data_IF_612511897527
#
_entry.id   IF_612511897527
#
_cell.length_a   1.000
_cell.length_b   1.000
_cell.length_c   1.000
_cell.angle_alpha   90.00
_cell.angle_beta   90.00
_cell.angle_gamma   90.00
#
_symmetry.space_group_name_H-M   'P 1'
#
loop_
_entity.id
_entity.type
_entity.pdbx_description
1 polymer ?
#
# COMPACT_ATOMS: atom_id res chain seq x y z
N UNK A 1 -13.43 -8.36 25.79
CA UNK A 1 -11.91 -9.42 25.23
C UNK A 1 -11.17 -8.68 23.96
N UNK A 2 -11.42 -8.38 22.63
CA UNK A 2 -11.11 -7.53 21.40
C UNK A 2 -9.71 -6.40 21.79
N UNK A 3 -11.08 -5.26 22.79
CA UNK A 3 -10.85 -4.31 23.18
C UNK A 3 -10.13 -4.35 24.55
N UNK A 4 -9.84 -5.36 24.96
CA UNK A 4 -8.95 -5.34 26.62
C UNK A 4 -7.72 -6.09 26.14
N UNK A 5 -7.54 -6.47 25.14
CA UNK A 5 -6.09 -7.45 24.51
C UNK A 5 -5.95 -6.67 22.74
N UNK A 6 -5.38 -5.62 22.23
CA UNK A 6 -5.14 -5.34 20.60
C UNK A 6 -4.40 -6.38 20.35
N UNK A 7 -3.53 -6.89 21.02
CA UNK A 7 -2.72 -7.96 20.30
C UNK A 7 -3.44 -9.22 19.58
N UNK A 8 -4.63 -9.30 20.19
CA UNK A 8 -5.93 -10.86 19.61
C UNK A 8 -5.81 -10.18 18.41
N UNK A 9 -6.17 -9.28 18.06
CA UNK A 9 -7.03 -9.04 16.87
C UNK A 9 -5.61 -8.68 15.49
N UNK A 10 -4.24 -8.38 15.92
CA UNK A 10 -3.25 -8.37 15.26
C UNK A 10 -2.63 -9.98 15.08
N UNK A 11 -2.84 -10.45 15.99
CA UNK A 11 -2.81 -11.80 15.75
C UNK A 11 -3.71 -12.99 15.31
N UNK A 12 -4.66 -12.48 14.49
CA UNK A 12 -5.93 -12.62 14.13
C UNK A 12 -5.56 -12.87 12.38
N UNK A 13 -5.26 -11.01 12.67
CA UNK A 13 -5.23 -10.89 10.85
C UNK A 13 -3.52 -11.45 10.40
N UNK A 14 -2.95 -12.12 11.23
CA UNK A 14 -1.62 -12.46 10.47
C UNK A 14 -2.31 -14.07 10.89
N UNK A 15 -2.96 -14.63 11.44
CA UNK A 15 -3.50 -15.86 10.91
C UNK A 15 -4.42 -16.14 9.81
N UNK A 16 -5.50 -15.20 9.35
CA UNK A 16 -5.93 -15.01 8.18
C UNK A 16 -5.03 -15.25 7.00
N UNK A 17 -4.10 -14.12 7.12
CA UNK A 17 -2.77 -14.25 5.93
C UNK A 17 -2.62 -15.67 6.12
N UNK A 18 -1.68 -16.28 6.86
CA UNK A 18 -1.24 -17.54 6.60
C UNK A 18 -2.23 -18.65 6.32
N UNK A 19 -3.27 -18.52 6.56
CA UNK A 19 -4.52 -19.36 6.23
C UNK A 19 -4.82 -19.00 4.45
N UNK A 20 -4.52 -17.59 3.88
CA UNK A 20 -4.59 -17.73 2.83
C UNK A 20 -3.57 -17.93 2.03
N UNK A 21 -2.34 -18.74 2.56
CA UNK A 21 -1.14 -18.82 1.77
C UNK A 21 -0.16 -17.87 1.81
N UNK A 22 -0.57 -17.12 2.44
CA UNK A 22 0.83 -15.96 2.17
C UNK A 22 1.72 -16.41 3.07
N UNK A 23 3.04 -15.55 2.33
CA UNK A 23 4.69 -16.06 3.01
C UNK A 23 4.77 -15.04 4.51
N UNK A 24 5.51 -15.94 5.63
CA UNK A 24 5.44 -15.59 7.07
C UNK A 24 6.30 -13.86 7.01
N UNK A 25 7.07 -14.40 5.82
CA UNK A 25 7.67 -12.80 5.98
C UNK A 25 7.33 -11.36 5.21
N UNK A 26 6.61 -11.63 4.25
CA UNK A 26 5.36 -11.21 3.36
C UNK A 26 4.60 -10.33 4.35
N UNK A 27 3.47 -11.19 5.31
CA UNK A 27 2.62 -10.97 6.18
C UNK A 27 3.51 -9.31 7.39
N UNK A 28 4.79 -9.97 7.95
CA UNK A 28 5.61 -8.78 8.56
C UNK A 28 5.30 -7.38 8.14
N UNK A 29 5.93 -7.71 6.84
CA UNK A 29 5.92 -6.54 5.99
C UNK A 29 3.89 -5.84 5.71
N UNK A 30 3.63 -6.66 5.29
CA UNK A 30 2.18 -6.54 5.62
C UNK A 30 1.46 -5.61 6.22
N UNK A 31 1.98 -6.13 7.72
CA UNK A 31 1.55 -5.61 9.40
C UNK A 31 1.89 -4.19 9.48
N UNK A 32 3.75 -4.48 8.86
CA UNK A 32 4.13 -2.85 9.01
C UNK A 32 3.40 -2.10 8.28
N UNK A 33 3.20 -2.34 6.97
CA UNK A 33 2.18 -1.14 5.99
C UNK A 33 0.67 -1.10 6.52
N UNK A 34 0.15 -1.57 7.45
CA UNK A 34 -0.95 -1.48 7.83
C UNK A 34 -0.61 -0.18 9.21
N UNK A 35 -0.10 -0.39 9.92
CA UNK A 35 0.41 0.60 10.87
C UNK A 35 0.87 2.01 10.20
N UNK A 36 1.96 1.82 9.26
CA UNK A 36 2.29 3.30 8.18
C UNK A 36 0.50 4.07 8.11
N UNK A 37 0.05 3.38 7.20
CA UNK A 37 -1.46 3.45 6.73
C UNK A 37 -2.38 3.95 7.44
N UNK A 38 -2.31 3.35 8.81
CA UNK A 38 -3.60 4.34 9.68
C UNK A 38 -2.73 5.12 10.21
N UNK A 39 -1.32 5.66 10.63
CA UNK A 39 -0.80 6.68 11.18
C UNK A 39 -1.20 7.84 10.41
N UNK A 40 -0.73 7.45 8.82
CA UNK A 40 -1.19 8.70 7.46
C UNK A 40 -2.67 9.19 7.82
N UNK A 41 -3.67 7.77 7.62
CA UNK A 41 -5.08 8.33 7.71
C UNK A 41 -5.13 9.16 8.75
N UNK A 42 -4.69 9.05 9.51
CA UNK A 42 -5.16 10.03 10.79
C UNK A 42 -4.73 11.32 10.93
N UNK A 43 -3.86 11.12 10.67
CA UNK A 43 -2.16 12.75 10.07
C UNK A 43 -3.79 13.19 9.04
N UNK A 44 -4.05 12.94 7.98
CA UNK A 44 -4.67 13.56 7.18
C UNK A 44 -6.41 14.15 7.71
N UNK A 45 -6.58 12.94 8.84
CA UNK A 45 -7.93 13.47 8.89
C UNK A 45 -7.66 14.68 10.24
N UNK A 46 -6.53 14.71 10.88
CA UNK A 46 -6.59 15.96 11.99
C UNK A 46 -6.06 17.10 11.19
N UNK A 47 -5.39 17.18 9.72
CA UNK A 47 -5.73 17.97 8.86
C UNK A 47 -6.52 18.24 7.88
N UNK A 48 -7.71 17.81 8.04
CA UNK A 48 -8.94 18.17 7.32
C UNK A 48 -9.41 17.46 6.35
N UNK A 49 -8.70 16.07 6.23
CA UNK A 49 -9.08 15.33 5.25
C UNK A 49 -10.75 14.71 5.37
N UNK A 50 -11.89 14.67 5.11
CA UNK A 50 -13.06 14.48 5.44
C UNK A 50 -13.64 13.24 5.02
N UNK A 51 -13.23 13.56 3.83
CA UNK A 51 -14.77 12.56 2.75
C UNK A 51 -13.48 11.52 2.28
N UNK A 52 -14.24 10.24 2.15
CA UNK A 52 -13.77 9.20 0.98
C UNK A 52 -12.67 9.36 -0.08
N UNK A 53 -13.28 10.83 -0.84
CA UNK A 53 -12.55 11.47 -2.05
C UNK A 53 -11.56 11.62 -1.76
N UNK A 54 -11.06 12.46 -0.65
CA UNK A 54 -9.93 13.03 -0.18
C UNK A 54 -8.87 12.28 0.07
N UNK A 55 -9.30 11.27 0.63
CA UNK A 55 -8.02 10.00 0.87
C UNK A 55 -7.73 9.38 -0.50
N UNK A 56 -8.94 8.81 -1.15
CA UNK A 56 -8.27 8.58 -2.45
C UNK A 56 -7.69 9.30 -3.29
N UNK A 57 -7.70 10.82 -3.73
CA UNK A 57 -6.87 11.74 -4.37
C UNK A 57 -5.42 11.66 -3.50
N UNK A 58 -5.56 12.01 -2.25
CA UNK A 58 -4.28 11.70 -1.75
C UNK A 58 -3.25 10.41 -1.85
N UNK A 59 -3.89 9.31 -2.11
CA UNK A 59 -3.29 8.04 -2.19
C UNK A 59 -2.76 8.11 -3.19
N UNK A 60 -3.67 8.58 -4.30
CA UNK A 60 -3.27 8.45 -6.07
C UNK A 60 -2.20 9.51 -5.94
N UNK A 61 -2.04 10.64 -5.57
CA UNK A 61 -0.68 11.32 -5.48
C UNK A 61 0.71 10.45 -4.97
N UNK A 62 0.73 9.44 -4.36
CA UNK A 62 1.66 9.31 -3.29
C UNK A 62 1.68 8.37 -4.47
N UNK A 63 0.89 7.34 -5.28
CA UNK A 63 1.05 6.23 -5.60
C UNK A 63 1.64 6.67 -7.14
N UNK A 64 1.35 7.54 -7.80
CA UNK A 64 1.66 8.10 -8.77
C UNK A 64 3.02 8.68 -8.84
N UNK A 65 3.33 9.41 -7.70
CA UNK A 65 4.83 10.29 -7.77
C UNK A 65 5.79 8.85 -6.88
N UNK A 66 4.99 8.08 -6.70
CA UNK A 66 6.00 6.67 -6.19
C UNK A 66 6.09 5.94 -7.69
N UNK A 67 5.33 5.09 -7.91
CA UNK A 67 4.94 4.25 -9.29
C UNK A 67 4.94 5.09 -10.42
N UNK A 68 4.53 6.15 -10.60
CA UNK A 68 4.42 6.49 -12.01
C UNK A 68 2.72 6.47 -12.11
N UNK A 69 1.89 5.57 -11.43
CA UNK A 69 0.58 4.81 -12.08
C UNK A 69 -0.20 5.36 -10.65
N UNK A 70 -1.47 5.41 -10.76
CA UNK A 70 -2.94 5.73 -9.81
C UNK A 70 -2.93 4.27 -8.94
N UNK A 71 -3.73 3.77 -8.25
CA UNK A 71 -4.33 3.12 -7.44
C UNK A 71 -4.95 1.82 -8.86
N UNK A 72 -5.98 2.91 -9.21
CA UNK A 72 -6.64 2.38 -10.24
C UNK A 72 -5.82 1.54 -10.96
N UNK A 73 -4.88 2.23 -11.75
CA UNK A 73 -3.78 1.69 -12.91
C UNK A 73 -3.18 0.44 -12.61
N UNK A 74 -2.55 0.81 -11.20
CA UNK A 74 -1.74 -0.39 -10.68
C UNK A 74 -2.85 -1.89 -10.78
N UNK A 75 -4.13 -1.53 -9.54
CA UNK A 75 -5.24 -2.96 -10.08
C UNK A 75 -5.33 -3.31 -11.37
N UNK A 76 -5.19 -2.83 -12.36
CA UNK A 76 -5.08 -3.09 -13.47
C UNK A 76 -3.89 -3.87 -13.91
N UNK A 77 -2.72 -3.38 -14.17
CA UNK A 77 -1.91 -4.05 -13.88
C UNK A 77 -1.69 -5.57 -13.98
N UNK A 78 -1.91 -5.60 -12.50
CA UNK A 78 -2.13 -6.93 -11.38
C UNK A 78 -3.07 -7.62 -11.27
N UNK A 79 -4.42 -7.22 -12.62
CA UNK A 79 -5.03 -8.10 -13.05
C UNK A 79 -6.49 -8.10 -12.12
N UNK A 80 -6.33 -7.02 -10.92
CA UNK A 80 -7.26 -7.31 -9.77
C UNK A 80 -8.16 -6.74 -9.96
N UNK A 81 -9.73 -7.62 -9.82
CA UNK A 81 -11.04 -6.63 -10.05
C UNK A 81 -11.18 -5.78 -8.50
N UNK A 82 -11.81 -6.87 -7.41
CA UNK A 82 -12.39 -6.68 -6.37
C UNK A 82 -11.03 -6.13 -5.10
N UNK A 83 -10.17 -7.27 -5.38
CA UNK A 83 -8.86 -7.46 -4.74
C UNK A 83 -8.11 -6.38 -3.70
N UNK A 84 -7.57 -6.16 -2.62
CA UNK A 84 -7.19 -4.84 -2.10
C UNK A 84 -5.66 -4.94 -2.51
N UNK A 85 -5.14 -3.75 -3.62
CA UNK A 85 -4.18 -3.58 -4.25
C UNK A 85 -2.99 -4.52 -3.18
N UNK A 86 -2.79 -3.85 -2.11
CA UNK A 86 -1.50 -4.52 -1.03
C UNK A 86 -1.11 -5.31 -0.95
N UNK A 87 -2.58 -6.28 -1.04
CA UNK A 87 -2.78 -7.41 -0.28
C UNK A 87 -1.93 -8.22 -1.66
N UNK A 88 -1.75 -7.91 -3.06
CA UNK A 88 -1.23 -8.28 -4.06
C UNK A 88 0.23 -8.07 -4.71
N UNK A 89 0.93 -6.87 -3.71
CA UNK A 89 2.15 -6.39 -3.99
C UNK A 89 3.18 -7.38 -3.38
N UNK A 90 4.30 -7.08 -4.03
CA UNK A 90 5.40 -7.84 -3.75
C UNK A 90 6.61 -7.32 -2.84
N UNK A 91 7.45 -7.73 -2.52
CA UNK A 91 8.25 -6.93 -1.38
C UNK A 91 8.76 -5.61 -1.10
N UNK A 92 9.37 -5.44 -2.70
CA UNK A 92 10.01 -3.92 -3.08
C UNK A 92 8.29 -2.83 -3.51
N UNK A 93 7.24 -3.50 -3.91
CA UNK A 93 6.55 -3.07 -3.83
C UNK A 93 5.57 -2.19 -2.97
N UNK A 94 5.67 -2.85 -1.98
CA UNK A 94 5.39 -2.61 0.16
C UNK A 94 6.30 -2.10 -0.06
N UNK A 95 7.73 -2.18 0.22
CA UNK A 95 8.75 -1.15 0.88
C UNK A 95 8.69 0.39 0.20
N UNK A 96 8.16 0.70 -0.46
CA UNK A 96 8.28 1.64 -2.16
C UNK A 96 6.85 2.35 -1.54
N UNK A 97 5.80 1.75 -1.36
CA UNK A 97 4.61 1.87 -1.01
C UNK A 97 5.03 2.72 0.40
N UNK A 98 5.55 1.96 1.66
CA UNK A 98 5.38 2.41 3.26
C UNK A 98 6.27 3.50 3.39
N UNK A 99 7.75 3.46 2.16
CA UNK A 99 8.69 4.95 2.51
C UNK A 99 7.87 6.00 1.93
N UNK A 100 6.53 5.89 0.40
CA UNK A 100 5.95 7.12 0.11
C UNK A 100 4.92 7.59 1.37
N UNK A 101 4.25 6.73 1.91
CA UNK A 101 3.56 6.77 2.87
C UNK A 101 3.98 7.80 4.15
N UNK A 102 4.98 6.91 4.52
CA UNK A 102 5.80 7.37 5.74
C UNK A 102 6.42 9.06 5.60
N UNK A 103 7.01 9.27 4.60
CA UNK A 103 7.80 9.88 4.14
C UNK A 103 6.59 11.15 3.78
N UNK A 104 5.39 10.96 3.48
CA UNK A 104 4.09 12.11 3.36
C UNK A 104 3.97 12.56 4.96
N UNK A 105 3.49 11.44 5.37
CA UNK A 105 3.24 11.52 7.19
C UNK A 105 4.52 12.86 7.53
N UNK A 106 5.38 12.32 7.48
CA UNK A 106 6.72 13.33 8.04
C UNK A 106 6.82 14.97 7.37
N UNK A 107 6.39 15.12 6.07
CA UNK A 107 6.43 16.31 5.85
C UNK A 107 5.26 17.15 5.71
N UNK A 108 3.70 16.37 6.19
CA UNK A 108 2.85 17.29 6.69
C UNK A 108 2.95 17.73 8.24
N UNK A 109 4.19 16.81 8.68
CA UNK A 109 4.16 17.33 10.01
C UNK A 109 5.16 18.26 10.20
N UNK A 110 6.02 18.34 9.50
CA UNK A 110 7.08 19.65 9.64
C UNK A 110 6.66 20.73 8.77
N UNK A 111 5.93 20.57 7.75
CA UNK A 111 5.34 21.23 7.26
C UNK A 111 3.79 22.19 7.94
N UNK A 112 3.58 21.66 9.22
CA UNK A 112 2.28 21.99 9.42
C UNK A 112 0.72 21.71 9.03
N UNK A 113 0.95 20.96 7.48
CA UNK A 113 -0.14 21.62 6.40
C UNK A 113 -1.17 21.10 6.90
N UNK A 114 -2.19 22.23 6.16
CA UNK A 114 -4.38 21.85 6.46
C UNK A 114 -4.44 21.87 5.76
N UNK A 115 -5.80 21.01 5.07
CA UNK A 115 -6.64 21.25 4.02
C UNK A 115 -6.08 20.24 3.24
N UNK A 116 -7.29 19.66 2.28
CA UNK A 116 -6.67 19.01 0.93
C UNK A 116 -5.61 19.60 0.06
N UNK A 117 -5.51 20.60 -0.28
CA UNK A 117 -5.19 21.24 -1.45
C UNK A 117 -3.35 21.08 -0.73
N UNK A 118 -2.94 21.71 0.47
CA UNK A 118 -1.97 21.69 0.63
C UNK A 118 -1.03 20.08 1.10
N UNK A 119 -2.03 18.90 1.81
CA UNK A 119 -1.87 17.57 1.68
C UNK A 119 -1.89 17.07 0.58
N UNK A 120 -2.24 17.85 -0.07
CA UNK A 120 -2.07 16.79 -1.76
C UNK A 120 -0.77 17.05 -2.53
N UNK A 121 -0.13 18.37 -1.64
CA UNK A 121 1.17 18.98 -2.60
C UNK A 121 2.26 17.75 -1.78
N UNK A 122 2.01 17.90 -0.29
CA UNK A 122 2.93 17.22 0.28
C UNK A 122 3.08 15.30 0.04
N UNK A 123 2.00 15.27 -0.06
CA UNK A 123 1.88 13.39 -0.63
C UNK A 123 2.53 13.10 -2.56
N UNK A 124 2.38 14.60 -2.80
CA UNK A 124 3.18 14.52 -4.61
C UNK A 124 4.93 14.37 -3.80
N UNK A 125 5.54 14.99 -2.62
CA UNK A 125 6.75 15.35 -2.21
C UNK A 125 7.00 14.13 -1.73
N UNK A 126 6.09 13.65 -0.97
CA UNK A 126 6.66 12.18 0.14
C UNK A 126 6.52 10.95 -1.03
N UNK A 127 5.76 10.72 -2.10
CA UNK A 127 6.06 9.43 -2.81
C UNK A 127 6.75 9.75 -4.12
N UNK A 128 7.57 11.19 -4.22
CA UNK A 128 8.73 11.70 -5.37
C UNK A 128 9.82 11.23 -4.44
N UNK A 129 10.07 11.13 -2.87
CA UNK A 129 10.92 10.47 -2.33
C UNK A 129 11.53 8.88 -2.71
N UNK A 130 10.10 8.38 -2.64
CA UNK A 130 10.05 6.80 -2.67
C UNK A 130 10.61 6.65 -4.22
N UNK A 131 9.53 7.49 -4.83
CA UNK A 131 9.87 7.11 -6.56
C UNK A 131 11.41 7.26 -6.95
N UNK A 132 12.00 8.35 -6.33
CA UNK A 132 13.66 8.70 -6.58
C UNK A 132 14.24 7.13 -6.37
N UNK A 133 13.94 7.09 -4.60
CA UNK A 133 14.90 5.44 -4.68
C UNK A 133 14.68 4.64 -5.49
N UNK A 134 13.42 4.15 -6.04
CA UNK A 134 12.50 3.14 -6.90
C UNK A 134 13.66 3.34 -8.19
N UNK A 135 13.33 4.12 -8.72
CA UNK A 135 14.46 4.38 -9.65
C UNK A 135 15.99 4.42 -9.93
N UNK A 136 15.75 4.22 -8.68
CA UNK A 136 17.50 3.77 -8.55
C UNK A 136 17.52 3.08 -8.48
N UNK A 137 17.31 2.12 -7.91
CA UNK A 137 17.27 0.65 -7.69
C UNK A 137 17.02 -0.05 -8.68
N UNK A 138 16.20 0.31 -9.76
CA UNK A 138 15.12 -0.25 -10.43
C UNK A 138 16.76 -0.09 -12.09
N UNK A 139 17.40 1.23 -11.81
CA UNK A 139 18.52 1.01 -12.65
C UNK A 139 19.77 0.06 -12.25
N UNK A 140 19.85 0.07 -10.83
CA UNK A 140 20.97 -0.74 -10.53
C UNK A 140 20.77 -2.20 -11.13
N UNK A 141 19.35 -2.55 -10.91
CA UNK A 141 19.11 -4.08 -10.68
C UNK A 141 18.26 -4.43 -11.77
N UNK A 142 18.35 -3.77 -13.36
CA UNK A 142 17.91 -3.52 -14.53
C UNK A 142 16.72 -4.21 -14.84
N UNK A 143 15.74 -4.10 -13.84
CA UNK A 143 14.35 -4.77 -13.99
C UNK A 143 13.29 -3.52 -13.24
N UNK A 144 12.01 -3.19 -13.77
CA UNK A 144 10.99 -2.45 -13.09
C UNK A 144 10.61 -3.17 -11.81
N UNK A 145 10.19 -2.49 -10.75
CA UNK A 145 9.52 -3.06 -9.57
C UNK A 145 8.36 -3.31 -9.37
N UNK A 146 7.38 -2.71 -10.52
CA UNK A 146 5.95 -2.71 -10.29
C UNK A 146 6.04 -4.23 -11.43
N UNK A 147 5.33 -4.46 -10.71
CA UNK A 147 5.05 -5.88 -11.29
C UNK A 147 3.98 -6.48 -11.77
N UNK A 148 3.34 -7.59 -12.66
CA UNK A 148 2.00 -8.09 -13.13
C UNK A 148 1.97 -9.41 -11.92
N UNK A 149 2.99 -9.64 -11.25
CA UNK A 149 2.24 -10.85 -10.15
C UNK A 149 2.03 -10.20 -9.08
N UNK A 150 0.87 -11.39 -8.43
CA UNK A 150 -0.24 -11.15 -7.66
C UNK A 150 -0.70 -12.46 -6.85
N UNK A 151 -1.08 -12.21 -5.58
CA UNK A 151 -1.23 -13.71 -4.86
C UNK A 151 -2.55 -14.02 -5.40
N UNK A 152 -2.91 -13.98 -6.33
CA UNK A 152 -4.92 -14.37 -6.69
C UNK A 152 -4.66 -15.98 -6.93
N UNK A 153 -5.88 -17.02 -6.58
CA UNK A 153 -6.01 -18.27 -6.50
C UNK A 153 -5.39 -18.54 -7.61
N UNK A 154 -4.30 -19.36 -8.11
CA UNK A 154 -4.64 -19.87 -9.46
C UNK A 154 -5.87 -20.86 -10.07
N UNK A 155 -6.25 -20.71 -10.78
CA UNK A 155 -7.57 -21.14 -11.48
C UNK A 155 -6.68 -22.57 -11.66
N UNK A 156 -7.78 -23.41 -10.70
CA UNK A 156 -7.61 -24.93 -11.16
C UNK A 156 -8.32 -25.07 -12.91
N UNK A 157 -7.60 -25.49 -13.64
CA UNK A 157 -8.18 -25.37 -14.81
C UNK A 157 -9.46 -26.64 -14.71
N UNK A 158 -10.80 -26.03 -15.65
CA UNK A 158 -11.81 -26.50 -15.38
C UNK A 158 -11.72 -28.23 -16.69
N UNK A 159 -11.26 -29.13 -15.77
CA UNK A 159 -11.60 -30.21 -15.73
C UNK A 159 -10.72 -31.30 -15.61
N UNK A 160 -10.98 -31.94 -13.92
CA UNK A 160 -10.77 -33.73 -13.64
C UNK A 160 -12.33 -33.91 -13.21
N UNK A 161 -13.50 -33.78 -13.61
CA UNK A 161 -14.72 -34.89 -13.35
C UNK A 161 -13.99 -35.93 -13.85
N UNK A 162 -13.13 -36.97 -12.56
CA UNK A 162 -13.24 -38.46 -12.73
C UNK A 162 -14.29 -39.15 -13.28
N UNK A 163 -14.55 -39.57 -14.08
CA UNK A 163 -15.92 -40.68 -14.63
C UNK A 163 -15.56 -41.88 -14.00
#
# INVERSE_FOLDING_TARGET
>A
QEIENPELATKRTRMLYKLKGYPDDWIEKRMRGIAIREELTDEWQKRGAKEQKDYEILTAEISKATFGITPSQYKKIKKLKRENLRDHMDDFELIFTMLGERSSTEIHRIEDSKGVPKLKQDAKRGGKIAGNARKELEKEIGKPIVSKENFLPKRKPPHLIDG
#
